data_IF_964770648972
#
_entry.id   IF_964770648972
#
_cell.length_a   1.000
_cell.length_b   1.000
_cell.length_c   1.000
_cell.angle_alpha   90.00
_cell.angle_beta   90.00
_cell.angle_gamma   90.00
#
_symmetry.space_group_name_H-M   'P 1'
#
loop_
_entity.id
_entity.type
_entity.pdbx_description
1 polymer ?
#
# COMPACT_ATOMS: atom_id res chain seq x y z
N UNK A 1 -4.61 20.42 15.94
CA UNK A 1 -4.05 20.83 14.88
C UNK A 1 -3.43 19.86 13.68
N UNK A 2 -4.43 18.54 13.72
CA UNK A 2 -3.78 17.20 13.12
C UNK A 2 -4.97 17.28 12.04
N UNK A 3 -6.15 17.81 11.47
CA UNK A 3 -6.90 17.43 10.58
C UNK A 3 -6.17 17.85 9.29
N UNK A 4 -5.46 18.60 9.20
CA UNK A 4 -4.75 19.14 7.64
C UNK A 4 -3.44 18.14 7.35
N UNK A 5 -3.00 17.05 7.45
CA UNK A 5 -2.26 16.29 7.11
C UNK A 5 -2.92 15.19 6.03
N UNK A 6 -4.26 14.54 6.62
CA UNK A 6 -4.97 13.08 6.46
C UNK A 6 -5.67 13.72 5.00
N UNK A 7 -5.98 15.23 4.67
CA UNK A 7 -6.63 15.85 3.31
C UNK A 7 -5.82 15.86 2.36
N UNK A 8 -4.39 16.08 2.54
CA UNK A 8 -3.51 15.71 1.45
C UNK A 8 -3.40 14.36 1.01
N UNK A 9 -3.95 13.36 1.73
CA UNK A 9 -3.70 12.11 1.12
C UNK A 9 -4.97 12.08 0.05
N UNK A 10 -5.96 12.85 0.01
CA UNK A 10 -7.11 12.65 -1.14
C UNK A 10 -6.91 13.52 -1.89
N UNK A 11 -6.45 14.57 -1.95
CA UNK A 11 -6.16 15.60 -2.98
C UNK A 11 -5.15 15.38 -3.76
N UNK A 12 -3.94 14.03 -3.42
CA UNK A 12 -2.61 14.24 -4.15
C UNK A 12 -3.11 13.29 -4.91
N UNK A 13 -4.39 12.49 -5.39
CA UNK A 13 -4.84 11.84 -6.66
C UNK A 13 -4.03 12.26 -7.94
N UNK A 14 -3.53 11.52 -8.16
CA UNK A 14 -2.30 11.89 -9.68
C UNK A 14 -3.21 10.56 -10.27
N UNK A 15 -3.89 10.63 -11.60
CA UNK A 15 -4.83 9.89 -12.07
C UNK A 15 -3.71 8.80 -12.31
N UNK A 16 -5.33 7.68 -12.15
CA UNK A 16 -4.81 6.20 -12.41
C UNK A 16 -4.19 5.90 -13.92
N UNK A 17 -3.51 6.87 -14.59
CA UNK A 17 -2.74 6.42 -15.70
C UNK A 17 -1.38 6.41 -15.40
N UNK A 18 -1.14 5.02 -15.69
CA UNK A 18 0.12 4.41 -16.15
C UNK A 18 1.63 5.06 -15.89
N UNK A 19 1.98 5.01 -14.67
CA UNK A 19 3.10 4.78 -14.39
C UNK A 19 3.60 3.22 -14.36
N UNK A 20 3.59 2.62 -15.35
CA UNK A 20 4.10 0.97 -15.75
C UNK A 20 4.87 0.52 -14.89
N UNK A 21 4.97 0.65 -13.27
CA UNK A 21 5.94 0.43 -12.51
C UNK A 21 5.87 -1.10 -12.23
N UNK A 22 6.98 -1.97 -12.29
CA UNK A 22 7.23 -3.31 -12.16
C UNK A 22 7.28 -3.30 -10.36
N UNK A 23 6.63 -4.05 -9.23
CA UNK A 23 7.03 -4.46 -7.90
C UNK A 23 7.82 -5.42 -8.36
N UNK A 24 8.45 -5.38 -7.43
CA UNK A 24 9.18 -7.32 -7.16
C UNK A 24 9.89 -6.75 -5.13
N UNK A 25 9.84 -7.99 -4.87
CA UNK A 25 10.29 -8.19 -2.99
C UNK A 25 11.40 -9.11 -2.90
N UNK A 26 12.28 -8.04 -2.07
CA UNK A 26 13.79 -9.10 -1.74
C UNK A 26 13.82 -8.97 -0.31
N UNK A 27 14.28 -9.86 0.76
CA UNK A 27 14.76 -9.78 1.64
C UNK A 27 15.18 -8.26 2.86
N UNK A 28 15.22 -7.44 1.69
CA UNK A 28 16.38 -6.34 2.18
C UNK A 28 14.62 -5.07 1.72
N UNK A 29 13.71 -5.24 1.19
CA UNK A 29 12.53 -4.18 1.09
C UNK A 29 12.00 -4.85 -0.15
N UNK A 30 11.48 -3.56 -0.80
CA UNK A 30 10.57 -3.80 -1.75
C UNK A 30 11.61 -2.85 -3.40
N UNK A 31 11.60 -3.52 -4.05
CA UNK A 31 12.07 -2.71 -5.49
C UNK A 31 11.20 -2.22 -6.33
N UNK A 32 11.17 -0.92 -6.47
CA UNK A 32 9.86 -0.44 -8.01
C UNK A 32 11.11 0.14 -9.32
N UNK A 33 10.49 -0.67 -10.49
CA UNK A 33 11.18 -0.65 -11.60
C UNK A 33 10.31 0.48 -12.34
N UNK A 34 10.84 1.77 -12.72
CA UNK A 34 10.11 2.50 -13.60
C UNK A 34 10.66 3.04 -15.04
N UNK A 35 10.48 3.16 -15.94
CA UNK A 35 11.03 4.12 -16.90
C UNK A 35 12.57 4.95 -16.56
N UNK A 36 12.19 5.70 -15.40
CA UNK A 36 13.40 6.24 -15.17
C UNK A 36 14.47 5.74 -14.73
N UNK A 37 14.49 4.47 -13.80
CA UNK A 37 14.70 3.33 -13.36
C UNK A 37 14.55 2.65 -12.26
N UNK A 38 15.33 1.86 -11.18
CA UNK A 38 15.18 1.07 -10.39
C UNK A 38 15.26 2.09 -9.02
N UNK A 39 14.37 1.77 -7.78
CA UNK A 39 13.97 2.26 -7.04
C UNK A 39 14.52 1.28 -5.25
N UNK A 40 14.95 1.18 -4.59
CA UNK A 40 15.01 0.21 -3.16
C UNK A 40 14.49 1.10 -2.36
N UNK A 41 13.52 0.85 -1.41
CA UNK A 41 12.60 0.74 -0.38
C UNK A 41 13.00 0.29 0.66
N UNK A 42 14.17 0.27 1.38
CA UNK A 42 14.30 -0.39 2.95
C UNK A 42 12.96 -0.51 3.40
N UNK A 43 12.45 -1.97 4.22
CA UNK A 43 11.42 -2.17 5.16
C UNK A 43 11.43 -0.72 6.13
N UNK A 44 12.78 -0.76 6.72
CA UNK A 44 12.69 0.38 7.69
C UNK A 44 11.96 1.75 7.02
N UNK A 45 12.47 1.59 5.86
CA UNK A 45 11.58 3.59 5.52
C UNK A 45 10.44 3.47 4.98
N UNK A 46 9.32 1.97 5.18
CA UNK A 46 7.76 1.97 5.73
C UNK A 46 7.59 2.54 6.83
N UNK A 47 6.49 3.43 6.77
CA UNK A 47 6.23 4.10 7.76
C UNK A 47 4.92 4.01 8.61
N UNK A 48 3.97 3.87 7.51
CA UNK A 48 2.55 3.08 7.27
C UNK A 48 2.44 2.52 6.33
N UNK A 49 1.29 1.57 6.62
CA UNK A 49 0.31 0.30 5.41
C UNK A 49 -0.51 0.66 5.45
N UNK A 50 -1.70 0.76 4.51
CA UNK A 50 -3.34 1.28 5.21
C UNK A 50 -3.75 0.64 3.81
N UNK A 51 -4.93 -0.25 3.69
CA UNK A 51 -5.71 -1.23 3.31
C UNK A 51 -6.88 -0.48 2.65
N UNK A 52 -7.02 -0.23 1.64
CA UNK A 52 -8.26 0.43 1.27
C UNK A 52 -9.26 -0.29 0.23
N UNK A 53 -10.32 -0.07 0.34
CA UNK A 53 -10.77 -0.07 -1.01
C UNK A 53 -11.15 0.73 -2.14
N UNK A 54 -11.17 0.21 -3.17
CA UNK A 54 -11.74 1.34 -4.34
C UNK A 54 -12.36 0.92 -5.38
N UNK A 55 -13.59 1.15 -5.57
CA UNK A 55 -14.71 1.31 -6.38
C UNK A 55 -14.24 1.50 -8.02
N UNK A 56 -14.28 0.50 -8.97
CA UNK A 56 -13.55 0.44 -10.12
C UNK A 56 -15.24 0.52 -10.85
N UNK A 57 -15.36 0.89 -12.25
CA UNK A 57 -16.40 0.72 -13.44
C UNK A 57 -16.75 -0.93 -12.99
N UNK A 58 -16.32 -1.63 -12.80
CA UNK A 58 -16.76 -2.91 -12.71
C UNK A 58 -15.86 -3.80 -11.46
N UNK A 59 -16.87 -3.54 -10.16
CA UNK A 59 -16.37 -4.18 -9.26
C UNK A 59 -15.20 -3.40 -8.09
N UNK A 60 -15.05 -3.80 -6.69
CA UNK A 60 -13.75 -3.19 -6.06
C UNK A 60 -12.64 -3.74 -5.89
N UNK A 61 -11.44 -3.07 -6.31
CA UNK A 61 -10.30 -3.82 -5.64
C UNK A 61 -9.79 -2.95 -4.45
N UNK A 62 -8.98 -4.04 -3.81
CA UNK A 62 -8.23 -3.65 -2.37
C UNK A 62 -6.76 -3.16 -2.62
N UNK A 63 -6.67 -1.58 -2.56
CA UNK A 63 -5.54 -1.01 -2.69
C UNK A 63 -4.59 -0.85 -1.55
N UNK A 64 -3.20 -1.31 -1.87
CA UNK A 64 -2.73 -1.13 -0.08
C UNK A 64 -1.80 0.14 -0.87
N UNK A 65 -1.82 1.29 0.28
CA UNK A 65 -1.24 2.80 0.69
C UNK A 65 0.26 2.79 1.56
N UNK A 66 1.40 2.35 0.91
CA UNK A 66 2.61 2.42 2.05
C UNK A 66 3.35 3.53 1.91
N UNK A 67 3.12 4.38 2.94
CA UNK A 67 3.52 5.32 3.52
C UNK A 67 5.15 5.18 3.45
N UNK A 68 5.82 6.03 3.32
CA UNK A 68 7.42 5.98 3.33
C UNK A 68 7.76 7.43 4.44
N UNK A 69 9.43 6.73 4.73
CA UNK A 69 9.79 8.30 5.84
C UNK A 69 10.36 9.77 5.24
N UNK A 70 10.35 9.42 4.16
CA UNK A 70 10.27 10.71 3.27
C UNK A 70 9.00 11.21 2.54
N UNK A 71 7.99 10.93 2.95
CA UNK A 71 6.60 11.32 2.76
C UNK A 71 5.77 10.77 1.36
N UNK A 72 6.64 10.35 1.06
CA UNK A 72 6.00 9.84 -0.59
C UNK A 72 5.25 8.79 -0.12
N UNK A 73 4.06 8.27 -1.19
CA UNK A 73 3.51 7.13 -0.85
C UNK A 73 3.68 6.23 -2.34
N UNK A 74 3.55 5.01 -2.04
CA UNK A 74 3.52 3.82 -3.00
C UNK A 74 2.10 3.21 -2.91
N UNK A 75 1.48 3.24 -3.88
CA UNK A 75 0.28 2.32 -4.14
C UNK A 75 0.46 1.52 -4.87
N UNK A 76 0.00 0.03 -4.51
CA UNK A 76 -0.31 -1.53 -5.00
C UNK A 76 -1.32 -1.79 -5.06
N UNK A 77 -1.88 -2.25 -6.31
CA UNK A 77 -3.31 -2.59 -6.79
C UNK A 77 -3.28 -4.29 -6.32
N UNK A 78 -4.87 -4.91 -6.06
CA UNK A 78 -4.95 -6.30 -5.66
C UNK A 78 -4.08 -7.28 -7.53
N UNK A 79 -4.56 -6.23 -8.52
CA UNK A 79 -4.45 -7.00 -9.68
C UNK A 79 -2.77 -7.42 -9.84
N UNK A 80 -1.75 -6.39 -9.26
CA UNK A 80 0.15 -6.48 -9.43
C UNK A 80 0.59 -7.81 -9.06
N UNK A 81 1.04 -8.26 -9.71
CA UNK A 81 1.80 -9.19 -9.35
C UNK A 81 2.48 -10.56 -8.00
N UNK A 82 2.79 -8.51 -7.65
CA UNK A 82 3.63 -9.07 -6.22
C UNK A 82 2.72 -8.81 -5.06
N UNK A 83 1.13 -8.95 -5.24
CA UNK A 83 0.27 -8.41 -4.18
C UNK A 83 0.67 -9.68 -3.59
N UNK A 84 0.11 -10.72 -4.01
CA UNK A 84 0.32 -12.00 -2.77
C UNK A 84 1.46 -11.94 -2.15
N UNK A 85 2.66 -11.86 -2.77
CA UNK A 85 3.81 -12.38 -2.21
C UNK A 85 4.04 -10.96 -1.09
N UNK A 86 3.86 -9.76 -1.48
CA UNK A 86 3.72 -8.40 -0.87
C UNK A 86 3.33 -8.72 1.15
N UNK A 87 1.68 -9.21 0.47
CA UNK A 87 0.69 -9.31 1.68
C UNK A 87 0.92 -10.11 2.81
N UNK A 88 1.74 -11.40 2.21
CA UNK A 88 2.47 -12.49 3.02
C UNK A 88 3.69 -11.98 3.78
N UNK A 89 4.70 -11.45 3.13
CA UNK A 89 5.76 -11.04 3.67
C UNK A 89 5.95 -9.31 4.61
N UNK A 90 5.05 -9.02 4.53
CA UNK A 90 4.50 -8.11 5.24
C UNK A 90 4.50 -7.72 6.97
N UNK A 91 3.82 -9.10 7.60
CA UNK A 91 3.75 -9.32 9.31
C UNK A 91 5.44 -10.05 9.48
N UNK A 92 5.94 -10.93 8.24
CA UNK A 92 7.54 -10.98 8.59
C UNK A 92 8.99 -10.09 8.68
N UNK A 93 8.00 -9.35 7.92
CA UNK A 93 9.54 -7.73 7.98
C UNK A 93 9.13 -6.31 8.64
N UNK A 94 7.79 -6.43 8.91
CA UNK A 94 7.45 -4.94 9.94
C UNK A 94 6.73 -5.51 10.76
N UNK A 95 7.65 -5.22 12.32
CA UNK A 95 7.06 -5.96 13.84
C UNK A 95 5.63 -5.13 13.75
N UNK A 96 4.50 -5.86 13.91
CA UNK A 96 3.26 -5.12 13.99
C UNK A 96 2.52 -5.02 13.12
N UNK A 97 2.80 -5.22 11.61
CA UNK A 97 1.99 -5.46 10.74
C UNK A 97 0.78 -6.47 11.03
N UNK A 98 -0.24 -6.62 10.80
CA UNK A 98 -1.30 -7.42 10.82
C UNK A 98 -1.13 -8.38 9.54
N UNK A 99 -1.55 -9.78 9.90
CA UNK A 99 -1.23 -10.87 9.31
C UNK A 99 -2.63 -10.54 8.00
N UNK A 100 -1.99 -11.20 6.67
CA UNK A 100 -3.00 -10.88 5.75
C UNK A 100 -4.57 -11.16 5.86
N UNK A 101 -4.71 -12.44 6.51
CA UNK A 101 -5.96 -13.04 7.10
C UNK A 101 -6.50 -11.90 7.76
N UNK A 102 -5.82 -11.48 8.65
CA UNK A 102 -6.84 -10.76 9.94
C UNK A 102 -7.45 -9.10 9.17
N UNK A 103 -6.98 -8.72 7.74
CA UNK A 103 -7.14 -7.43 7.48
C UNK A 103 -8.28 -7.62 6.30
N UNK A 104 -7.51 -8.46 5.27
CA UNK A 104 -8.21 -8.79 4.58
C UNK A 104 -9.85 -8.83 4.48
N UNK A 105 -10.27 -9.69 5.31
CA UNK A 105 -11.31 -9.94 6.08
C UNK A 105 -12.23 -8.50 6.07
N UNK A 106 -11.33 -8.05 6.79
CA UNK A 106 -11.89 -6.30 7.09
C UNK A 106 -12.07 -5.82 6.34
N UNK A 107 -11.42 -5.99 5.20
CA UNK A 107 -11.40 -5.08 3.92
C UNK A 107 -13.16 -5.33 3.32
N UNK A 108 -13.37 -6.68 3.06
CA UNK A 108 -14.25 -7.31 2.61
C UNK A 108 -15.82 -7.15 2.92
N UNK A 109 -15.70 -6.84 4.21
CA UNK A 109 -16.94 -6.94 4.85
C UNK A 109 -17.73 -6.07 5.81
N UNK A 110 -16.94 -4.89 5.41
CA UNK A 110 -16.52 -3.36 6.27
C UNK A 110 -17.28 -2.26 5.21
N UNK A 111 -18.46 -2.01 4.97
CA UNK A 111 -18.85 -0.90 3.97
C UNK A 111 -18.59 0.58 5.19
N UNK A 112 -18.32 0.32 6.07
CA UNK A 112 -18.40 1.68 7.36
C UNK A 112 -16.62 1.95 7.15
N UNK A 113 -15.72 0.98 7.05
CA UNK A 113 -14.38 0.68 7.86
C UNK A 113 -13.60 1.21 5.85
N UNK A 114 -13.52 2.51 5.94
CA UNK A 114 -13.07 2.66 4.61
C UNK A 114 -11.52 2.41 4.36
N UNK A 115 -11.23 2.04 5.28
CA UNK A 115 -9.35 2.17 5.69
C UNK A 115 -9.01 1.58 6.65
N UNK A 116 -8.02 0.41 6.51
CA UNK A 116 -7.74 -0.55 7.39
C UNK A 116 -6.29 -0.44 7.73
N UNK A 117 -6.21 -0.21 9.01
CA UNK A 117 -4.50 -0.13 9.18
C UNK A 117 -3.77 -1.36 8.82
N UNK A 118 -2.86 -1.73 8.14
CA UNK A 118 -2.24 -2.75 8.22
C UNK A 118 -0.60 -2.43 8.84
N UNK A 119 -0.28 -1.92 9.39
CA UNK A 119 1.12 -1.45 9.97
C UNK A 119 1.42 0.21 9.95
N UNK A 120 1.46 0.23 11.07
CA UNK A 120 1.92 1.95 11.78
C UNK A 120 3.11 1.84 12.26
N UNK A 121 4.42 2.30 12.11
CA UNK A 121 5.76 2.93 13.21
C UNK A 121 5.23 3.86 14.11
#
# INVERSE_FOLDING_TARGET
MIMSRINSWLLGRLPSRRLSFALSLSNEGLIVKNPQGEQRIAWDDIVEIVATRSEQLIGSTILLLIGLNDGRTLTVTEDDSAWHDLTMMLSAHLAGAKPYEGWALQSAFSDEVPRIEVFRR
#
